data_IF_718132952577
#
_entry.id   IF_718132952577
#
_cell.length_a   1.000
_cell.length_b   1.000
_cell.length_c   1.000
_cell.angle_alpha   90.00
_cell.angle_beta   90.00
_cell.angle_gamma   90.00
#
_symmetry.space_group_name_H-M   'P 1'
#
loop_
_entity.id
_entity.type
_entity.pdbx_description
1 polymer ?
#
# COMPACT_ATOMS: atom_id res chain seq x y z
N UNK A 1 29.50 20.56 20.10
CA UNK A 1 28.78 21.45 18.72
C UNK A 1 28.07 20.14 18.46
N UNK A 2 26.79 19.56 18.66
CA UNK A 2 25.93 17.87 17.51
C UNK A 2 24.92 18.94 17.94
N UNK A 3 24.00 19.53 17.29
CA UNK A 3 22.81 20.44 17.29
C UNK A 3 22.30 20.56 15.98
N UNK A 4 22.90 20.26 14.40
CA UNK A 4 22.50 19.91 13.24
C UNK A 4 22.05 18.88 12.97
N UNK A 5 22.30 17.19 13.47
CA UNK A 5 22.20 15.87 12.84
C UNK A 5 21.08 15.47 13.35
N UNK A 6 20.70 15.52 14.45
CA UNK A 6 19.11 15.29 14.56
C UNK A 6 17.83 15.68 13.44
N UNK A 7 17.35 16.60 12.97
CA UNK A 7 16.39 16.80 12.68
C UNK A 7 17.18 16.33 11.16
N UNK A 8 18.14 16.01 10.64
CA UNK A 8 18.09 15.10 9.36
C UNK A 8 17.83 13.89 9.41
N UNK A 9 17.28 13.25 10.53
CA UNK A 9 17.29 11.80 10.58
C UNK A 9 15.51 11.68 10.55
N UNK A 10 14.94 12.77 10.28
CA UNK A 10 13.25 12.89 10.13
C UNK A 10 13.34 13.53 8.78
N UNK A 11 14.03 13.90 8.39
CA UNK A 11 14.27 14.99 7.44
C UNK A 11 13.47 13.80 6.26
N UNK A 12 13.20 13.46 5.07
CA UNK A 12 12.81 12.98 4.11
C UNK A 12 12.42 14.11 2.26
N UNK A 13 12.30 13.94 1.27
CA UNK A 13 11.82 14.47 0.70
C UNK A 13 10.19 14.05 0.52
N UNK A 14 9.46 14.11 0.87
CA UNK A 14 8.03 14.20 1.42
C UNK A 14 6.90 13.86 -0.26
N UNK A 15 7.45 15.10 -1.04
CA UNK A 15 6.98 15.19 -1.98
C UNK A 15 7.26 14.33 -2.76
N UNK A 16 8.91 13.82 -3.29
CA UNK A 16 9.12 12.91 -3.91
C UNK A 16 8.51 11.49 -3.44
N UNK A 17 8.56 11.21 -2.28
CA UNK A 17 8.32 10.40 -1.72
C UNK A 17 6.17 9.94 -2.11
N UNK A 18 5.62 10.61 -1.88
CA UNK A 18 4.10 10.79 -2.60
C UNK A 18 4.10 10.87 -3.83
N UNK A 19 4.71 11.68 -4.68
CA UNK A 19 4.88 10.96 -5.76
C UNK A 19 5.27 9.71 -6.55
N UNK A 20 5.69 8.90 -5.64
CA UNK A 20 6.42 8.04 -5.55
C UNK A 20 5.74 6.53 -5.03
N UNK A 21 4.67 7.07 -4.31
CA UNK A 21 2.97 6.18 -4.41
C UNK A 21 2.61 6.31 -5.09
N UNK A 22 2.22 7.48 -5.77
CA UNK A 22 1.13 7.73 -6.79
C UNK A 22 1.83 6.65 -7.92
N UNK A 23 2.80 7.25 -8.10
CA UNK A 23 3.58 6.20 -9.52
C UNK A 23 3.41 4.59 -9.73
N UNK A 24 3.59 3.72 -7.93
CA UNK A 24 3.40 2.87 -7.81
C UNK A 24 1.99 2.27 -7.81
N UNK A 25 1.32 2.98 -7.30
CA UNK A 25 -0.40 2.77 -7.67
C UNK A 25 -0.59 2.93 -9.19
N UNK A 26 -0.24 3.53 -10.22
CA UNK A 26 -0.53 3.96 -11.59
C UNK A 26 0.02 2.73 -12.40
N UNK A 27 1.36 2.44 -11.86
CA UNK A 27 2.05 1.08 -12.15
C UNK A 27 1.67 -0.80 -12.48
N UNK A 28 0.44 -0.43 -11.05
CA UNK A 28 0.20 -1.39 -10.68
C UNK A 28 -1.21 -1.87 -11.43
N UNK A 29 -1.98 -0.33 -11.49
CA UNK A 29 -3.30 -0.15 -12.96
C UNK A 29 -2.77 -0.39 -13.75
N UNK A 30 -1.82 -0.05 -14.02
CA UNK A 30 -1.36 -1.06 -16.01
C UNK A 30 -1.09 -2.19 -16.04
N UNK A 31 -0.15 -3.09 -15.11
CA UNK A 31 -0.03 -4.02 -14.72
C UNK A 31 -0.85 -5.50 -14.64
N UNK A 32 -2.00 -5.07 -13.89
CA UNK A 32 -3.15 -5.37 -13.80
C UNK A 32 -4.41 -5.69 -14.81
N UNK A 33 -3.84 -4.97 -15.89
CA UNK A 33 -4.51 -5.24 -17.26
C UNK A 33 -3.67 -6.49 -18.29
N UNK A 34 -3.14 -6.68 -17.86
CA UNK A 34 -2.06 -7.56 -18.20
C UNK A 34 -2.64 -9.23 -18.21
N UNK A 35 -3.18 -10.12 -19.28
CA UNK A 35 -3.83 -11.46 -18.84
C UNK A 35 -2.41 -12.13 -18.80
N UNK A 36 -2.74 -12.40 -17.11
CA UNK A 36 -1.06 -13.37 -16.27
C UNK A 36 -2.43 -13.92 -15.37
N UNK A 37 -2.17 -15.50 -15.01
CA UNK A 37 -2.45 -16.23 -14.10
C UNK A 37 -3.21 -16.00 -12.64
N UNK A 38 -4.49 -15.92 -12.63
CA UNK A 38 -4.86 -16.21 -11.22
C UNK A 38 -3.52 -16.13 -9.75
N UNK A 39 -3.15 -17.36 -9.82
CA UNK A 39 -1.89 -17.69 -8.62
C UNK A 39 -0.59 -16.17 -9.09
N UNK A 40 -0.14 -16.07 -10.21
CA UNK A 40 0.35 -14.85 -10.04
C UNK A 40 0.41 -13.81 -9.41
N UNK A 41 -1.30 -13.19 -9.74
CA UNK A 41 -2.00 -11.83 -9.46
C UNK A 41 -2.12 -12.07 -7.90
N UNK A 42 -2.45 -13.11 -7.45
CA UNK A 42 -2.35 -13.39 -6.00
C UNK A 42 -0.93 -13.13 -4.92
N UNK A 43 -0.08 -13.79 -6.22
CA UNK A 43 1.46 -13.05 -5.62
C UNK A 43 1.95 -12.02 -5.07
N UNK A 44 1.59 -11.42 -6.09
CA UNK A 44 1.98 -9.93 -6.37
C UNK A 44 1.10 -8.74 -5.90
N UNK A 45 0.07 -9.41 -5.45
CA UNK A 45 -0.90 -8.69 -4.48
C UNK A 45 -0.21 -8.47 -2.85
N UNK A 46 -0.16 -9.78 -2.72
CA UNK A 46 0.55 -10.38 -1.42
C UNK A 46 1.57 -9.24 -1.42
N UNK A 47 2.50 -9.42 -2.48
CA UNK A 47 4.35 -8.85 -2.11
C UNK A 47 3.77 -7.31 -1.91
N UNK A 48 3.14 -6.71 -2.91
CA UNK A 48 2.52 -5.47 -2.83
C UNK A 48 1.87 -4.57 -1.52
N UNK A 49 0.94 -6.07 -0.91
CA UNK A 49 0.68 -5.41 0.65
C UNK A 49 1.88 -5.89 1.13
N UNK A 50 2.91 -6.49 1.43
CA UNK A 50 3.82 -6.83 2.27
C UNK A 50 4.48 -5.53 2.57
N UNK A 51 5.11 -4.65 1.07
CA UNK A 51 6.04 -3.53 0.89
C UNK A 51 4.95 -2.41 1.54
N UNK A 52 3.80 -2.71 1.32
CA UNK A 52 2.88 -1.27 1.82
C UNK A 52 2.80 -1.34 3.35
N UNK A 53 2.50 -2.09 3.77
CA UNK A 53 2.38 -2.58 5.38
C UNK A 53 3.95 -2.26 6.37
N UNK A 54 4.96 -2.75 5.37
CA UNK A 54 6.29 -1.93 5.48
C UNK A 54 6.74 -0.79 5.64
N UNK A 55 6.22 0.09 4.73
CA UNK A 55 6.43 1.02 4.70
C UNK A 55 5.86 2.45 5.38
N UNK A 56 4.11 1.74 5.87
CA UNK A 56 3.21 1.80 6.72
C UNK A 56 4.41 1.73 8.65
N UNK A 57 4.36 0.78 8.76
CA UNK A 57 5.22 0.45 9.74
C UNK A 57 6.69 1.88 10.50
N UNK A 58 7.27 1.33 8.98
CA UNK A 58 8.64 2.91 8.77
C UNK A 58 7.83 4.02 9.03
N UNK A 59 6.75 4.32 8.77
CA UNK A 59 6.88 6.03 8.34
C UNK A 59 6.22 6.02 10.26
N UNK A 60 4.93 5.07 10.44
CA UNK A 60 4.88 5.48 12.13
C UNK A 60 5.90 5.25 13.18
N UNK A 61 6.99 4.02 12.88
CA UNK A 61 7.94 4.48 13.90
C UNK A 61 8.83 5.42 13.48
N UNK A 62 9.05 6.35 13.14
CA UNK A 62 9.53 7.90 12.65
C UNK A 62 8.96 8.68 12.96
N UNK A 63 7.36 9.03 12.86
CA UNK A 63 6.65 9.95 13.61
C UNK A 63 6.63 9.45 15.04
N UNK A 64 6.48 8.13 15.91
CA UNK A 64 6.76 8.22 17.11
C UNK A 64 7.74 8.43 17.69
N UNK A 65 8.84 8.24 17.04
CA UNK A 65 10.55 9.06 17.38
C UNK A 65 9.87 10.39 17.08
N UNK A 66 9.90 11.23 16.47
CA UNK A 66 9.77 12.58 16.59
C UNK A 66 8.97 13.00 17.07
N UNK A 67 7.75 12.84 17.52
CA UNK A 67 6.79 12.91 18.45
C UNK A 67 7.47 13.32 20.18
N UNK A 68 8.47 11.97 20.20
CA UNK A 68 9.02 12.07 21.55
C UNK A 68 10.58 13.06 21.70
N UNK A 69 10.74 12.97 20.40
CA UNK A 69 12.12 13.99 19.98
C UNK A 69 12.06 15.74 20.83
N UNK A 70 12.91 15.93 22.02
CA UNK A 70 12.63 16.97 22.51
C UNK A 70 13.90 17.70 22.36
N UNK A 71 14.47 17.43 20.91
CA UNK A 71 15.56 18.70 20.56
C UNK A 71 15.39 19.48 18.98
N UNK A 72 14.06 18.62 18.02
CA UNK A 72 13.62 19.71 17.03
C UNK A 72 12.24 20.64 17.76
N UNK A 73 12.78 22.05 17.27
CA UNK A 73 11.65 23.01 17.68
C UNK A 73 10.34 23.00 17.22
N UNK A 74 9.61 22.77 18.31
CA UNK A 74 7.74 22.17 18.47
C UNK A 74 7.26 22.69 17.14
N UNK A 75 7.78 24.43 16.37
CA UNK A 75 6.29 24.35 14.82
C UNK A 75 7.16 23.56 13.80
N UNK A 76 8.66 23.53 13.78
CA UNK A 76 9.44 22.08 12.73
C UNK A 76 8.45 20.74 13.67
N UNK A 77 8.52 20.43 14.20
CA UNK A 77 7.81 18.91 14.90
C UNK A 77 6.43 18.97 14.40
N UNK A 78 5.61 19.86 14.86
CA UNK A 78 4.09 19.77 13.92
C UNK A 78 4.09 19.61 12.73
N UNK A 79 5.11 20.56 12.02
CA UNK A 79 5.01 20.33 10.43
C UNK A 79 5.41 19.17 9.93
N UNK A 80 6.68 18.89 10.33
CA UNK A 80 7.28 16.86 10.29
C UNK A 80 6.07 15.86 10.77
N UNK A 81 5.36 16.22 11.62
CA UNK A 81 4.58 15.36 11.64
C UNK A 81 3.01 15.40 11.07
N UNK A 82 2.65 16.22 10.50
CA UNK A 82 1.95 16.27 9.77
C UNK A 82 1.90 15.92 8.20
N UNK A 83 3.47 15.97 7.30
CA UNK A 83 3.73 15.37 6.74
C UNK A 83 3.31 13.99 6.64
N UNK A 84 4.08 13.44 8.16
CA UNK A 84 4.05 11.84 8.29
C UNK A 84 2.62 11.72 8.29
N UNK A 85 2.02 11.89 9.02
CA UNK A 85 0.64 11.82 8.59
C UNK A 85 -0.09 11.45 7.19
N UNK A 86 0.02 13.09 6.93
CA UNK A 86 -0.38 12.83 5.17
C UNK A 86 0.12 11.65 4.35
N UNK A 87 1.30 10.83 4.69
CA UNK A 87 2.18 10.10 3.89
C UNK A 87 1.04 8.80 4.46
N UNK A 88 0.68 8.50 5.91
CA UNK A 88 -0.33 7.50 6.55
C UNK A 88 -1.35 7.77 5.66
N UNK A 89 -2.38 8.92 5.74
CA UNK A 89 -3.53 8.73 5.13
C UNK A 89 -3.71 8.16 3.82
N UNK A 90 -2.61 8.60 3.26
CA UNK A 90 -2.63 7.59 1.74
C UNK A 90 -2.18 6.15 2.02
N UNK A 91 -1.14 5.66 2.51
CA UNK A 91 -0.66 4.42 2.72
C UNK A 91 -2.04 3.80 3.25
N UNK A 92 -2.43 3.93 4.17
CA UNK A 92 -3.76 2.87 5.18
C UNK A 92 -4.63 2.61 4.21
N UNK A 93 -5.51 3.67 3.17
CA UNK A 93 -6.29 3.02 2.08
C UNK A 93 -5.85 2.47 1.11
N UNK A 94 -5.09 2.05 0.54
CA UNK A 94 -4.18 1.53 -0.55
C UNK A 94 -3.65 0.05 0.51
N UNK A 95 -3.19 -0.15 1.55
CA UNK A 95 -2.74 -1.19 2.44
C UNK A 95 -4.27 -2.18 2.45
N UNK A 96 -5.19 -1.28 2.49
CA UNK A 96 -6.79 -1.94 2.98
C UNK A 96 -7.59 -2.62 1.53
N UNK A 97 -7.15 -1.52 0.41
CA UNK A 97 -7.53 -1.99 -0.87
C UNK A 97 -6.75 -3.51 -1.38
N UNK A 98 -5.30 -3.06 -1.81
CA UNK A 98 -4.79 -4.23 -1.65
C UNK A 98 -4.85 -5.63 -0.47
N UNK A 99 -5.36 -5.53 0.17
CA UNK A 99 -5.81 -6.77 0.94
C UNK A 99 -7.40 -6.90 0.86
N UNK A 100 -7.83 -6.25 0.34
CA UNK A 100 -9.68 -7.02 -0.71
C UNK A 100 -9.17 -7.56 -1.68
N UNK A 101 -8.41 -6.79 -2.71
CA UNK A 101 -7.95 -7.78 -4.00
C UNK A 101 -7.41 -9.03 -4.01
N UNK A 102 -6.71 -8.35 -3.04
CA UNK A 102 -5.99 -10.31 -2.90
C UNK A 102 -7.15 -11.32 -1.85
N UNK A 103 -7.88 -11.03 -1.30
CA UNK A 103 -8.98 -11.91 -0.44
C UNK A 103 -9.83 -12.65 -1.78
N UNK A 104 -10.83 -11.24 -2.76
CA UNK A 104 -11.02 -11.57 -3.83
C UNK A 104 -10.49 -12.54 -4.88
N UNK A 105 -9.26 -12.66 -5.28
CA UNK A 105 -8.93 -13.45 -6.14
C UNK A 105 -8.38 -14.67 -5.58
N UNK A 106 -8.35 -14.76 -3.95
CA UNK A 106 -8.16 -16.03 -3.44
C UNK A 106 -9.66 -16.32 -3.46
N UNK A 107 -10.51 -15.77 -3.33
CA UNK A 107 -11.83 -16.62 -3.35
C UNK A 107 -12.65 -17.29 -4.74
N UNK A 108 -12.25 -16.20 -5.73
CA UNK A 108 -11.93 -16.72 -6.94
C UNK A 108 -11.55 -17.99 -7.39
N UNK A 109 -10.19 -18.00 -6.94
CA UNK A 109 -8.86 -19.29 -7.60
C UNK A 109 -9.92 -20.18 -6.44
N UNK A 110 -10.03 -20.60 -5.03
CA UNK A 110 -10.93 -21.62 -4.48
C UNK A 110 -12.34 -22.01 -5.00
N UNK A 111 -13.32 -20.84 -5.57
CA UNK A 111 -14.08 -21.36 -6.73
C UNK A 111 -14.14 -22.14 -7.53
N UNK A 112 -12.99 -21.59 -8.04
CA UNK A 112 -12.32 -22.35 -9.55
C UNK A 112 -12.04 -23.57 -9.79
N UNK A 113 -11.29 -23.46 -8.21
CA UNK A 113 -10.61 -24.89 -7.76
C UNK A 113 -11.93 -25.89 -7.71
N UNK A 114 -13.14 -25.57 -7.19
CA UNK A 114 -14.23 -26.34 -6.42
C UNK A 114 -15.07 -26.32 -7.55
N UNK A 115 -14.95 -26.25 -8.78
CA UNK A 115 -15.58 -26.42 -10.00
C UNK A 115 -17.02 -25.29 -9.49
N UNK A 116 -17.32 -23.90 -8.35
CA UNK A 116 -18.38 -23.67 -8.60
C UNK A 116 -18.69 -21.93 -9.30
N UNK A 117 -19.32 -22.75 -10.36
CA UNK A 117 -19.30 -21.35 -11.64
C UNK A 117 -20.40 -20.33 -10.76
N UNK A 118 -20.93 -20.82 -10.25
CA UNK A 118 -21.72 -19.24 -9.92
C UNK A 118 -21.25 -18.17 -8.74
N UNK A 119 -20.44 -18.69 -7.72
CA UNK A 119 -19.39 -18.16 -6.98
C UNK A 119 -18.29 -17.29 -7.81
N UNK A 120 -17.66 -17.73 -8.81
CA UNK A 120 -16.38 -17.81 -9.44
C UNK A 120 -17.02 -16.15 -10.37
N UNK A 121 -18.23 -16.71 -11.05
CA UNK A 121 -18.75 -15.32 -12.20
C UNK A 121 -19.01 -14.65 -11.32
N UNK A 122 -19.98 -14.54 -10.35
CA UNK A 122 -20.37 -13.31 -9.51
C UNK A 122 -19.14 -12.16 -8.76
N UNK A 123 -17.73 -12.92 -8.31
CA UNK A 123 -16.84 -12.25 -8.22
C UNK A 123 -16.21 -11.55 -8.71
N UNK A 124 -16.00 -12.63 -10.41
CA UNK A 124 -15.60 -11.99 -11.75
C UNK A 124 -16.14 -10.87 -11.59
N UNK A 125 -17.67 -10.67 -11.89
CA UNK A 125 -18.47 -8.96 -11.93
C UNK A 125 -18.03 -8.41 -10.84
N UNK A 126 -17.93 -8.48 -9.71
CA UNK A 126 -17.50 -7.86 -9.04
C UNK A 126 -16.61 -7.04 -8.92
N UNK A 127 -15.55 -8.09 -9.42
CA UNK A 127 -13.70 -7.18 -9.35
C UNK A 127 -13.82 -6.77 -11.03
N UNK A 128 -15.01 -6.65 -12.27
CA UNK A 128 -14.80 -6.24 -13.11
C UNK A 128 -13.89 -6.99 -14.14
N UNK A 129 -13.70 -8.27 -13.87
CA UNK A 129 -12.99 -9.16 -14.47
C UNK A 129 -13.59 -9.74 -15.62
N UNK A 130 -12.96 -10.00 -16.91
CA UNK A 130 -13.57 -10.75 -18.42
C UNK A 130 -13.76 -12.42 -17.73
N UNK A 131 -15.05 -13.07 -17.79
CA UNK A 131 -15.12 -13.82 -17.49
C UNK A 131 -14.61 -14.99 -18.09
N UNK A 132 -14.09 -15.91 -17.24
CA UNK A 132 -13.50 -16.90 -17.99
C UNK A 132 -13.85 -17.79 -18.21
N UNK A 133 -13.75 -18.47 -20.25
CA UNK A 133 -14.52 -19.86 -20.46
C UNK A 133 -13.94 -20.67 -20.17
N UNK A 134 -14.49 -21.70 -18.82
CA UNK A 134 -14.73 -22.82 -18.59
C UNK A 134 -14.48 -24.04 -19.69
#
# INVERSE_FOLDING_TARGET
>A
MSQNNTTHEFEMNFDEYIESIHSDLAYWEMLDETEVAITEQIARYEDRFLNTNFKIMVMERKRRQLASDSITPRVRQVELLSEYDNILNLLHPVLEWLKAQKEDLKDLWEARVRGDVETARDIEEAMDLEPAYF
#
